data_IF_940972184111
#
_entry.id   IF_940972184111
#
_cell.length_a   1.000
_cell.length_b   1.000
_cell.length_c   1.000
_cell.angle_alpha   90.00
_cell.angle_beta   90.00
_cell.angle_gamma   90.00
#
_symmetry.space_group_name_H-M   'P 1'
#
loop_
_entity.id
_entity.type
_entity.pdbx_description
1 polymer ?
#
# COMPACT_ATOMS: atom_id res chain seq x y z
N UNK A 1 11.52 1.19 -17.12
CA UNK A 1 10.15 0.70 -16.84
C UNK A 1 8.71 1.59 -16.31
N UNK A 2 7.67 1.39 -16.32
CA UNK A 2 6.53 2.00 -15.62
C UNK A 2 6.53 1.38 -13.97
N UNK A 3 6.45 1.90 -12.66
CA UNK A 3 6.45 1.77 -11.71
C UNK A 3 5.39 2.15 -10.95
N UNK A 4 4.95 1.39 -10.58
CA UNK A 4 3.71 2.09 -9.31
C UNK A 4 4.75 2.08 -7.72
N UNK A 5 4.19 2.94 -6.90
CA UNK A 5 4.94 3.14 -5.78
C UNK A 5 4.59 3.51 -4.48
N UNK A 6 4.28 3.44 -3.72
CA UNK A 6 3.55 3.51 -2.60
C UNK A 6 3.48 5.15 -2.04
N UNK A 7 2.93 6.00 -2.14
CA UNK A 7 3.54 7.33 -2.20
C UNK A 7 4.38 7.95 -1.08
N UNK A 8 3.82 7.28 -0.17
CA UNK A 8 4.68 7.78 1.17
C UNK A 8 6.46 7.66 1.09
N UNK A 9 6.58 6.70 0.27
CA UNK A 9 8.36 6.06 0.10
C UNK A 9 8.63 7.68 -0.65
N UNK A 10 8.24 8.38 -1.32
CA UNK A 10 8.44 9.23 -2.24
C UNK A 10 8.29 10.27 -1.49
N UNK A 11 8.02 10.55 -0.28
CA UNK A 11 8.10 11.91 0.89
C UNK A 11 6.79 12.49 0.95
N UNK A 12 5.55 11.78 -0.02
CA UNK A 12 4.52 12.34 0.08
C UNK A 12 3.63 12.10 2.09
N UNK A 13 3.01 13.50 2.24
CA UNK A 13 2.72 13.02 3.94
C UNK A 13 1.41 12.26 3.52
N UNK A 14 1.32 11.10 3.41
CA UNK A 14 0.04 10.56 2.96
C UNK A 14 -0.18 9.43 3.75
N UNK A 15 0.64 9.12 4.48
CA UNK A 15 0.24 8.57 6.17
C UNK A 15 -1.05 8.45 6.76
N UNK A 16 -1.25 7.40 7.35
CA UNK A 16 -2.66 7.86 8.80
C UNK A 16 -1.91 8.64 9.74
N UNK A 17 -0.83 9.30 10.13
CA UNK A 17 -0.20 10.09 10.98
C UNK A 17 0.02 11.60 10.09
N UNK A 18 -0.45 11.45 9.49
CA UNK A 18 -0.12 12.77 8.55
C UNK A 18 1.17 12.62 7.94
N UNK A 19 2.45 12.25 8.46
CA UNK A 19 3.88 11.59 7.96
C UNK A 19 3.98 11.07 6.51
N UNK A 20 4.98 10.80 6.33
CA UNK A 20 5.43 10.14 5.17
C UNK A 20 6.82 8.81 5.85
N UNK A 21 6.92 8.17 4.49
CA UNK A 21 8.29 7.20 4.90
C UNK A 21 9.38 7.45 3.75
N UNK A 22 9.88 8.68 3.61
CA UNK A 22 10.54 8.87 2.39
C UNK A 22 11.61 8.06 2.45
N UNK A 23 12.42 7.34 1.90
CA UNK A 23 13.24 6.43 1.02
C UNK A 23 14.29 7.04 -0.19
N UNK A 24 15.41 6.90 0.52
CA UNK A 24 16.33 6.80 -0.61
C UNK A 24 16.85 6.20 -1.56
N UNK A 25 16.95 4.70 -0.85
CA UNK A 25 16.61 3.93 -1.67
C UNK A 25 15.79 3.36 -2.70
N UNK A 26 14.86 3.83 -3.05
CA UNK A 26 13.73 3.66 -3.53
C UNK A 26 13.34 4.93 -4.44
N UNK A 27 14.26 5.92 -4.15
CA UNK A 27 14.32 7.14 -4.92
C UNK A 27 15.51 7.12 -6.11
N UNK A 28 16.88 6.09 -5.86
CA UNK A 28 17.61 5.75 -6.20
C UNK A 28 17.71 4.76 -7.67
N UNK A 29 16.01 3.51 -6.21
CA UNK A 29 16.06 2.42 -7.61
C UNK A 29 15.06 3.01 -8.87
N UNK A 30 14.75 3.84 -8.87
CA UNK A 30 13.11 4.38 -9.74
C UNK A 30 14.24 5.62 -10.64
N UNK A 31 15.88 5.63 -10.44
CA UNK A 31 15.82 6.61 -11.54
C UNK A 31 16.38 6.07 -12.78
N UNK A 32 15.57 7.17 -13.99
CA UNK A 32 15.27 6.54 -14.99
C UNK A 32 14.00 5.54 -15.25
N UNK A 33 13.31 5.36 -14.99
CA UNK A 33 11.91 4.96 -14.73
C UNK A 33 11.01 5.76 -14.57
N UNK A 34 9.61 5.60 -15.25
CA UNK A 34 8.39 6.06 -14.95
C UNK A 34 7.89 5.84 -14.02
N UNK A 35 7.72 6.76 -12.79
CA UNK A 35 6.65 6.86 -11.85
C UNK A 35 5.70 6.79 -11.57
N UNK A 36 4.75 6.03 -10.93
CA UNK A 36 3.17 6.08 -10.73
C UNK A 36 3.31 6.20 -9.53
N UNK A 37 2.73 7.42 -8.26
CA UNK A 37 2.69 7.57 -6.84
C UNK A 37 1.57 6.69 -6.74
N UNK A 38 1.39 6.04 -5.67
CA UNK A 38 -0.43 5.64 -5.41
C UNK A 38 -0.98 5.40 -3.84
N UNK A 39 -1.62 6.32 -3.14
CA UNK A 39 -2.08 5.25 -2.23
C UNK A 39 -3.51 5.32 -1.89
N UNK A 40 -3.98 4.08 -2.04
CA UNK A 40 -5.01 3.40 -2.00
C UNK A 40 -6.10 4.03 -0.96
N UNK A 41 -5.53 4.40 0.38
CA UNK A 41 -6.67 4.91 1.44
C UNK A 41 -6.76 6.57 1.31
N UNK A 42 -5.58 6.90 0.79
CA UNK A 42 -6.22 8.52 0.37
C UNK A 42 -7.05 8.61 -0.56
N UNK A 43 -7.23 7.99 -1.75
CA UNK A 43 -7.93 7.75 -3.18
C UNK A 43 -9.02 6.81 -2.50
N UNK A 44 -9.60 6.37 -1.34
CA UNK A 44 -10.26 5.91 -0.71
C UNK A 44 -11.18 6.70 0.07
N UNK A 45 -10.71 8.39 0.52
CA UNK A 45 -11.49 9.09 0.91
C UNK A 45 -11.06 9.00 2.35
N UNK A 46 -10.02 8.61 2.72
CA UNK A 46 -9.76 8.15 4.50
C UNK A 46 -9.35 9.64 5.03
N UNK A 47 -9.18 10.72 4.07
CA UNK A 47 -8.21 11.50 4.65
C UNK A 47 -6.86 11.20 5.52
N UNK A 48 -6.23 12.29 5.81
CA UNK A 48 -4.95 12.64 6.42
C UNK A 48 -4.77 13.62 7.21
N UNK A 49 -4.32 13.10 9.00
CA UNK A 49 -4.61 12.17 9.65
C UNK A 49 -5.52 11.26 9.64
N UNK A 50 -5.55 9.80 10.05
CA UNK A 50 -6.90 9.11 9.89
C UNK A 50 -6.02 8.28 11.08
N UNK A 51 -7.54 7.41 11.40
CA UNK A 51 -7.60 6.24 12.44
C UNK A 51 -6.60 5.45 11.38
N UNK A 52 -5.59 4.23 11.74
CA UNK A 52 -5.04 3.42 11.37
C UNK A 52 -5.92 2.14 11.19
N UNK A 53 -6.06 1.56 10.28
CA UNK A 53 -6.51 0.13 9.40
C UNK A 53 -5.58 -1.27 10.13
N UNK A 54 -6.29 -2.13 10.13
CA UNK A 54 -5.85 -3.91 10.01
C UNK A 54 -6.56 -4.09 9.43
N UNK A 55 -6.23 -5.48 8.83
CA UNK A 55 -7.11 -6.55 8.08
C UNK A 55 -7.61 -7.74 9.02
N UNK A 56 -8.98 -7.22 9.68
CA UNK A 56 -9.69 -8.42 10.58
C UNK A 56 -10.45 -9.08 9.82
N UNK A 57 -10.67 -10.84 9.89
CA UNK A 57 -10.78 -11.79 9.32
C UNK A 57 -11.31 -11.34 7.59
N UNK A 58 -10.16 -10.64 7.20
CA UNK A 58 -10.38 -10.44 5.55
C UNK A 58 -11.22 -9.32 4.98
N UNK A 59 -11.08 -8.49 6.13
CA UNK A 59 -12.40 -7.10 6.03
C UNK A 59 -11.02 -6.13 6.66
N UNK A 60 -10.93 -4.79 5.81
CA UNK A 60 -10.08 -3.74 6.55
C UNK A 60 -11.13 -2.73 7.40
N UNK A 61 -10.88 -2.69 8.53
CA UNK A 61 -11.45 -2.37 9.68
C UNK A 61 -10.61 -0.98 10.71
N UNK A 62 -11.10 -0.02 10.85
CA UNK A 62 -10.14 0.16 12.27
C UNK A 62 -10.49 -0.17 13.57
N UNK A 63 -9.77 -0.01 14.20
CA UNK A 63 -9.53 -0.10 15.70
C UNK A 63 -10.67 -0.41 16.69
N UNK A 64 -12.23 0.93 16.33
CA UNK A 64 -13.16 0.81 16.94
C UNK A 64 -14.17 0.02 15.53
N UNK A 65 -13.69 -1.32 14.78
CA UNK A 65 -14.84 -1.80 14.05
C UNK A 65 -15.02 -1.16 13.33
N UNK A 66 -15.07 0.27 12.39
CA UNK A 66 -15.85 0.33 11.57
C UNK A 66 -15.14 0.27 10.19
N UNK A 67 -15.88 -0.50 9.24
CA UNK A 67 -15.07 -0.68 7.69
C UNK A 67 -14.85 -0.11 7.08
N UNK A 68 -13.76 -0.10 6.43
CA UNK A 68 -13.70 0.60 5.12
C UNK A 68 -13.29 -0.36 3.67
N UNK A 69 -13.80 -1.15 3.89
CA UNK A 69 -12.84 -2.53 3.02
C UNK A 69 -13.60 -2.32 1.69
N UNK A 70 -14.49 -1.99 1.37
CA UNK A 70 -15.32 -1.54 0.57
C UNK A 70 -15.04 -0.44 -0.34
N UNK A 71 -14.69 0.95 0.46
CA UNK A 71 -13.81 1.91 -0.37
C UNK A 71 -12.13 1.83 -0.65
N UNK A 72 -11.93 0.78 0.42
CA UNK A 72 -10.46 0.47 -0.20
C UNK A 72 -10.43 -0.36 -1.19
N UNK A 73 -10.82 -1.18 -1.13
CA UNK A 73 -10.81 -2.14 -2.46
C UNK A 73 -11.67 -1.54 -3.77
N UNK A 74 -12.66 -0.76 -3.88
CA UNK A 74 -12.56 0.08 -5.01
C UNK A 74 -11.44 0.72 -5.32
N UNK A 75 -10.86 1.51 -4.50
CA UNK A 75 -9.22 2.44 -4.75
C UNK A 75 -8.33 1.70 -5.12
N UNK A 76 -8.23 0.18 -5.06
CA UNK A 76 -7.60 -0.35 -5.22
C UNK A 76 -7.66 -1.40 -6.53
N UNK A 77 -9.08 -1.23 -7.29
CA UNK A 77 -9.67 -1.63 -8.40
C UNK A 77 -9.33 -0.27 -9.72
N UNK A 78 -9.64 0.94 -8.98
CA UNK A 78 -9.35 1.92 -9.63
C UNK A 78 -8.01 2.23 -9.94
N UNK A 79 -6.77 2.01 -9.07
CA UNK A 79 -5.49 2.09 -9.38
C UNK A 79 -5.01 1.22 -10.46
N UNK A 80 -5.45 -0.79 -10.33
CA UNK A 80 -5.25 -1.63 -11.39
C UNK A 80 -5.82 -1.14 -12.76
N UNK A 81 -7.28 -0.20 -12.72
CA UNK A 81 -7.65 -0.25 -14.32
C UNK A 81 -7.11 1.27 -14.98
N UNK A 82 -6.62 1.97 -13.92
CA UNK A 82 -5.75 3.12 -14.75
C UNK A 82 -4.01 2.63 -15.14
N UNK A 83 -3.47 1.59 -14.34
CA UNK A 83 -2.16 1.12 -14.89
C UNK A 83 -2.21 -0.36 -15.19
N UNK A 84 -2.76 -0.45 -16.81
CA UNK A 84 -2.52 -1.78 -17.32
C UNK A 84 -1.20 -2.17 -17.68
N UNK A 85 -0.86 -1.21 -18.17
CA UNK A 85 0.65 -1.43 -18.92
C UNK A 85 1.77 -1.01 -17.52
N UNK A 86 1.65 -0.90 -16.25
CA UNK A 86 2.65 -1.23 -15.25
C UNK A 86 3.53 -2.17 -15.07
N UNK A 87 4.60 -1.96 -15.23
CA UNK A 87 5.94 -3.24 -15.28
C UNK A 87 5.97 -4.01 -14.12
N UNK A 88 5.91 -3.44 -13.08
CA UNK A 88 6.23 -3.66 -10.95
C UNK A 88 5.38 -2.80 -10.39
N UNK A 89 5.47 -2.95 -8.94
CA UNK A 89 5.20 -1.77 -8.00
C UNK A 89 6.31 -2.37 -6.77
N UNK A 90 6.58 -0.97 -5.99
CA UNK A 90 7.31 -0.94 -5.47
C UNK A 90 6.88 -0.28 -4.23
N UNK A 91 6.04 -1.56 -2.63
CA UNK A 91 5.35 -0.83 -1.66
C UNK A 91 5.86 -0.81 -0.53
N UNK A 92 5.13 -0.06 0.32
CA UNK A 92 5.37 0.25 1.39
C UNK A 92 5.29 -1.08 2.25
N UNK A 93 6.14 -1.50 3.14
CA UNK A 93 6.05 -2.84 3.91
C UNK A 93 5.38 -3.05 5.06
N UNK A 94 4.75 -3.70 5.70
CA UNK A 94 3.39 -4.29 6.77
C UNK A 94 2.37 -3.43 6.86
N UNK A 95 2.26 -2.68 5.43
CA UNK A 95 0.72 -1.89 5.33
C UNK A 95 -0.17 -2.98 5.35
N UNK A 96 -1.59 -2.72 5.82
CA UNK A 96 -3.00 -3.48 5.85
C UNK A 96 -2.93 -3.21 4.01
N UNK A 97 -2.59 -2.49 3.35
CA UNK A 97 -2.64 -1.64 1.92
C UNK A 97 -1.33 -2.58 0.95
N UNK A 98 -0.24 -2.11 1.43
CA UNK A 98 0.57 -2.44 0.84
C UNK A 98 1.98 -3.11 0.91
N UNK A 99 1.45 -3.74 2.03
CA UNK A 99 2.41 -4.98 2.54
C UNK A 99 2.26 -6.11 1.59
N UNK A 100 3.69 -6.54 1.26
CA UNK A 100 4.04 -7.77 0.26
C UNK A 100 3.68 -8.95 0.91
N UNK A 101 5.16 -8.76 2.45
CA UNK A 101 5.14 -10.05 2.73
C UNK A 101 4.72 -10.35 4.20
N UNK A 102 4.53 -9.05 5.41
CA UNK A 102 3.29 -9.38 6.17
C UNK A 102 2.60 -8.35 6.50
N UNK A 103 1.61 -7.99 7.50
CA UNK A 103 0.93 -7.51 7.68
C UNK A 103 0.36 -7.66 9.05
N UNK A 104 -0.17 -6.53 9.64
CA UNK A 104 -0.58 -6.80 11.23
C UNK A 104 -1.50 -7.86 11.53
N UNK A 105 -1.93 -8.55 12.47
CA UNK A 105 -2.70 -9.61 12.65
C UNK A 105 -4.26 -9.14 12.75
N UNK A 106 -4.43 -7.86 12.98
CA UNK A 106 -6.16 -7.46 12.99
C UNK A 106 -6.90 -7.57 14.62
N UNK A 107 -5.29 -7.58 15.62
CA UNK A 107 -5.83 -7.11 17.08
C UNK A 107 -5.73 -5.76 17.03
N UNK A 108 -4.79 -5.07 16.53
CA UNK A 108 -4.12 -3.55 16.73
C UNK A 108 -3.12 -3.97 18.10
N UNK A 109 -2.49 -4.41 18.23
CA UNK A 109 -1.46 -5.03 19.12
C UNK A 109 -0.09 -4.95 18.77
N UNK A 110 0.44 -4.77 17.39
CA UNK A 110 1.53 -4.43 16.67
C UNK A 110 2.11 -6.02 16.52
N UNK A 111 1.16 -6.92 16.51
CA UNK A 111 1.59 -8.32 16.01
C UNK A 111 1.77 -8.83 14.50
N UNK A 112 3.14 -8.88 14.09
CA UNK A 112 2.89 -9.29 12.44
C UNK A 112 2.99 -10.72 12.32
N UNK A 113 1.84 -10.91 11.28
CA UNK A 113 1.83 -12.73 10.82
C UNK A 113 1.93 -12.45 8.89
N UNK A 114 2.56 -13.28 8.60
CA UNK A 114 2.54 -13.78 7.27
C UNK A 114 1.48 -13.56 5.92
N UNK A 115 1.50 -12.55 5.44
CA UNK A 115 0.59 -11.99 4.27
C UNK A 115 0.68 -10.56 3.68
N UNK A 116 -0.86 -10.66 2.92
CA UNK A 116 -0.45 -9.27 1.87
C UNK A 116 -1.80 -8.30 2.18
N UNK A 117 -1.32 -7.04 1.98
CA UNK A 117 -1.71 -5.96 2.03
C UNK A 117 -2.88 -6.06 0.69
N UNK A 118 -4.07 -5.20 1.14
CA UNK A 118 -5.10 -5.53 -0.32
C UNK A 118 -4.12 -5.00 -1.72
N UNK A 119 -3.73 -4.20 -2.18
CA UNK A 119 -3.65 -3.83 -2.98
C UNK A 119 -2.26 -4.74 -3.62
N UNK A 120 -1.19 -4.78 -2.57
CA UNK A 120 -0.11 -6.21 -2.88
C UNK A 120 -0.92 -7.48 -3.36
N UNK A 121 -1.63 -7.40 -2.77
CA UNK A 121 -2.67 -9.10 -3.45
C UNK A 121 -3.49 -9.02 -4.80
N UNK A 122 -4.00 -7.66 -4.69
CA UNK A 122 -4.67 -7.84 -6.27
C UNK A 122 -3.69 -7.61 -6.86
N UNK A 123 -2.60 -6.68 -7.18
CA UNK A 123 -1.30 -6.67 -8.19
C UNK A 123 -0.78 -8.30 -8.43
N UNK A 124 -0.62 -8.79 -7.27
CA UNK A 124 0.01 -10.03 -7.81
C UNK A 124 -0.62 -11.24 -8.53
N UNK A 125 -2.45 -11.08 -7.93
CA UNK A 125 -3.58 -11.77 -8.98
C UNK A 125 -3.45 -11.32 -10.05
N UNK A 126 -3.29 -10.18 -10.04
CA UNK A 126 -3.45 -9.73 -11.82
C UNK A 126 -2.31 -9.77 -12.79
N UNK A 127 -0.67 -10.69 -11.92
CA UNK A 127 0.26 -10.85 -12.44
C UNK A 127 1.32 -10.04 -12.65
N UNK A 128 0.99 -8.72 -11.86
CA UNK A 128 2.21 -7.94 -11.85
C UNK A 128 3.27 -8.33 -10.91
N UNK A 129 4.57 -7.97 -10.64
CA UNK A 129 5.89 -7.85 -10.26
C UNK A 129 5.64 -6.69 -9.24
N UNK A 130 5.41 -7.52 -7.73
CA UNK A 130 5.56 -6.76 -6.85
C UNK A 130 6.52 -6.69 -5.62
N UNK A 131 7.19 -5.70 -5.33
CA UNK A 131 8.51 -5.58 -4.59
C UNK A 131 8.19 -4.96 -2.86
N UNK A 132 8.54 -5.29 -2.21
CA UNK A 132 8.47 -5.03 -0.81
C UNK A 132 9.94 -4.00 -0.81
N UNK A 133 9.45 -2.84 -0.25
CA UNK A 133 10.53 -1.91 -0.15
C UNK A 133 11.86 -2.24 0.62
N UNK A 134 11.62 -2.86 1.77
CA UNK A 134 12.92 -3.98 2.34
C UNK A 134 13.95 -4.57 1.31
N UNK A 135 13.12 -5.16 0.46
CA UNK A 135 14.23 -6.28 -0.53
C UNK A 135 14.49 -5.45 -1.88
N UNK A 136 14.63 -3.99 -1.61
CA UNK A 136 15.71 -3.20 -2.71
C UNK A 136 16.94 -3.24 -2.28
N UNK A 137 17.60 -3.39 -3.64
CA UNK A 137 18.86 -3.38 -3.12
C UNK A 137 19.78 -2.75 -2.73
#
# INVERSE_FOLDING_TARGET
MKILVSACLLGRNCKYNGGNNHSAAVIDFLQGHEVIPVCPEVLAGLGTPRTPVEIVQGEVKTKDGKSVDKALRQAVAQILEENPDADCAVLKSRSPTCGVKQVYDGTFSGKLVDGMGVLAQALKDAGYRVIDVEDLP
#
